data_IF_481492814733
#
_entry.id   IF_481492814733
#
_cell.length_a   1.000
_cell.length_b   1.000
_cell.length_c   1.000
_cell.angle_alpha   90.00
_cell.angle_beta   90.00
_cell.angle_gamma   90.00
#
_symmetry.space_group_name_H-M   'P 1'
#
loop_
_entity.id
_entity.type
_entity.pdbx_description
1 polymer ?
#
# COMPACT_ATOMS: atom_id res chain seq x y z
N UNK A 1 8.31 27.46 10.66
CA UNK A 1 9.11 26.29 9.50
C UNK A 1 10.06 26.74 8.99
N UNK A 2 11.32 26.26 9.02
CA UNK A 2 12.24 26.78 7.76
C UNK A 2 11.75 25.80 6.43
N UNK A 3 11.83 26.46 5.18
CA UNK A 3 11.73 25.72 3.96
C UNK A 3 13.15 25.07 3.65
N UNK A 4 13.85 23.68 3.33
CA UNK A 4 14.56 23.34 2.73
C UNK A 4 14.87 24.05 1.33
N UNK A 5 15.73 23.61 1.54
CA UNK A 5 16.27 24.11 -0.21
C UNK A 5 16.22 23.14 -0.99
N UNK A 6 15.94 23.50 -2.03
CA UNK A 6 15.54 22.63 -3.45
C UNK A 6 16.87 22.23 -3.95
N UNK A 7 17.18 20.71 -4.06
CA UNK A 7 17.87 19.96 -4.69
C UNK A 7 18.15 19.98 -5.82
N UNK A 8 19.00 19.88 -6.42
CA UNK A 8 19.49 19.67 -8.03
C UNK A 8 19.16 18.65 -8.30
N UNK A 9 19.23 17.65 -9.45
CA UNK A 9 18.69 16.51 -10.20
C UNK A 9 19.33 15.48 -9.99
N UNK A 10 20.92 15.87 -9.78
CA UNK A 10 21.80 15.32 -9.78
C UNK A 10 22.29 14.67 -7.73
N UNK A 11 21.92 16.03 -7.14
CA UNK A 11 21.61 15.74 -5.96
C UNK A 11 20.66 14.50 -5.08
N UNK A 12 19.64 14.51 -6.01
CA UNK A 12 18.37 14.09 -6.04
C UNK A 12 18.88 12.15 -6.22
N UNK A 13 19.44 12.37 -7.11
CA UNK A 13 19.82 10.99 -7.89
C UNK A 13 20.47 10.25 -7.04
N UNK A 14 21.46 11.39 -6.63
CA UNK A 14 22.63 10.91 -5.11
C UNK A 14 21.74 10.48 -4.42
N UNK A 15 20.81 11.47 -3.49
CA UNK A 15 19.98 10.75 -2.23
C UNK A 15 19.16 9.85 -2.23
N UNK A 16 18.69 9.63 -3.39
CA UNK A 16 17.65 8.31 -3.79
C UNK A 16 18.46 6.92 -4.03
N UNK A 17 19.24 7.28 -4.99
CA UNK A 17 19.95 5.77 -5.31
C UNK A 17 21.46 5.60 -4.87
N UNK A 18 21.91 6.57 -3.83
CA UNK A 18 22.82 6.38 -3.11
C UNK A 18 24.46 7.05 -4.08
N UNK A 19 24.32 7.49 -4.74
CA UNK A 19 25.13 8.09 -6.24
C UNK A 19 25.31 6.93 -6.92
N UNK A 20 25.80 6.96 -8.15
CA UNK A 20 26.44 5.55 -9.35
C UNK A 20 27.66 5.64 -9.05
N UNK A 21 28.12 4.81 -7.42
CA UNK A 21 29.50 4.77 -7.37
C UNK A 21 30.79 3.19 -7.56
N UNK A 22 31.09 3.37 -8.23
CA UNK A 22 31.41 1.84 -8.55
C UNK A 22 31.59 0.70 -7.48
N UNK A 23 31.90 0.64 -6.44
CA UNK A 23 31.13 0.44 -4.95
C UNK A 23 29.74 -0.47 -5.14
N UNK A 24 28.60 -0.14 -5.38
CA UNK A 24 27.80 -0.22 -5.16
C UNK A 24 27.43 -1.28 -6.11
N UNK A 25 26.87 -2.78 -5.74
CA UNK A 25 26.71 -4.23 -6.86
C UNK A 25 25.28 -4.72 -6.77
N UNK A 26 24.38 -3.77 -7.94
CA UNK A 26 23.58 -4.25 -7.77
C UNK A 26 23.06 -5.63 -7.73
N UNK A 27 22.85 -6.17 -7.29
CA UNK A 27 22.17 -7.83 -6.42
C UNK A 27 20.36 -8.33 -6.67
N UNK A 28 20.82 -9.19 -7.32
CA UNK A 28 19.48 -9.88 -7.98
C UNK A 28 19.49 -10.95 -6.48
N UNK A 29 18.02 -9.75 -5.57
CA UNK A 29 17.16 -11.01 -4.62
C UNK A 29 16.51 -11.96 -5.20
N UNK A 30 17.33 -13.09 -4.81
CA UNK A 30 16.03 -14.00 -5.44
C UNK A 30 15.13 -14.07 -4.26
N UNK A 31 14.21 -14.86 -4.33
CA UNK A 31 12.58 -15.03 -4.30
C UNK A 31 13.01 -15.67 -2.54
N UNK A 32 13.57 -14.78 -0.86
CA UNK A 32 13.80 -15.82 0.22
C UNK A 32 12.66 -16.10 -0.07
N UNK A 33 13.26 -17.88 0.51
CA UNK A 33 12.31 -19.03 0.83
C UNK A 33 11.92 -18.22 2.24
N UNK A 34 10.52 -18.80 2.48
CA UNK A 34 10.28 -18.26 3.98
C UNK A 34 10.87 -18.83 5.09
N UNK A 35 11.19 -18.16 6.25
CA UNK A 35 12.14 -18.39 7.35
C UNK A 35 11.53 -19.35 8.43
N UNK A 36 10.03 -19.35 8.03
CA UNK A 36 9.75 -20.49 8.84
C UNK A 36 8.45 -21.01 8.15
N UNK A 37 7.76 -22.02 7.87
CA UNK A 37 6.60 -22.63 7.76
C UNK A 37 5.45 -21.76 8.10
N UNK A 38 4.36 -20.88 6.91
CA UNK A 38 3.25 -20.39 7.42
C UNK A 38 2.24 -21.20 7.22
N UNK A 39 1.26 -20.61 8.76
CA UNK A 39 0.34 -21.63 8.68
C UNK A 39 -0.97 -21.50 7.33
N UNK A 40 -0.91 -19.90 7.13
CA UNK A 40 -2.03 -19.19 6.28
C UNK A 40 -0.75 -19.21 4.50
N UNK A 41 -1.63 -19.37 3.78
CA UNK A 41 -1.28 -18.67 2.73
C UNK A 41 -1.61 -17.45 2.23
N UNK A 42 -0.48 -16.31 1.33
CA UNK A 42 -0.84 -14.86 1.34
C UNK A 42 -2.00 -14.94 0.43
N UNK A 43 -2.42 -15.84 0.00
CA UNK A 43 -3.85 -15.86 -0.94
C UNK A 43 -4.90 -16.38 0.01
N UNK A 44 -4.81 -16.94 1.02
CA UNK A 44 -5.64 -16.45 1.97
C UNK A 44 -6.37 -15.50 2.90
N UNK A 45 -4.78 -14.97 3.24
CA UNK A 45 -5.09 -13.93 3.53
C UNK A 45 -6.06 -12.81 2.39
N UNK A 46 -5.39 -12.60 1.43
CA UNK A 46 -6.14 -11.59 0.10
C UNK A 46 -7.37 -12.25 0.24
N UNK A 47 -8.16 -13.24 0.10
CA UNK A 47 -9.07 -14.05 0.08
C UNK A 47 -9.88 -13.06 1.14
N UNK A 48 -9.62 -13.05 2.62
CA UNK A 48 -10.28 -13.03 3.69
C UNK A 48 -10.49 -11.14 3.58
N UNK A 49 -9.40 -10.68 3.53
CA UNK A 49 -9.43 -9.22 3.31
C UNK A 49 -10.54 -8.68 2.15
N UNK A 50 -10.58 -9.89 1.28
CA UNK A 50 -11.17 -9.07 0.16
C UNK A 50 -12.89 -9.14 0.62
N UNK A 51 -13.16 -10.04 0.49
CA UNK A 51 -14.81 -10.32 1.73
C UNK A 51 -14.84 -9.17 2.53
N UNK A 52 -14.15 -9.30 3.15
CA UNK A 52 -14.57 -8.23 4.55
C UNK A 52 -14.67 -6.41 3.62
N UNK A 53 -13.81 -6.44 3.08
CA UNK A 53 -14.04 -4.90 1.97
C UNK A 53 -15.45 -5.21 1.31
N UNK A 54 -15.76 -5.98 1.08
CA UNK A 54 -17.13 -6.19 0.17
C UNK A 54 -17.93 -6.14 1.05
N UNK A 55 -18.21 -6.79 1.83
CA UNK A 55 -18.94 -6.83 3.34
C UNK A 55 -19.30 -5.06 4.14
N UNK A 56 -18.21 -4.87 4.22
CA UNK A 56 -18.37 -3.23 4.36
C UNK A 56 -18.60 -2.28 3.70
N UNK A 57 -18.65 -2.64 2.66
CA UNK A 57 -19.13 -1.45 1.30
C UNK A 57 -20.70 -1.99 1.13
N UNK A 58 -20.84 -2.75 1.00
CA UNK A 58 -22.50 -3.59 1.61
C UNK A 58 -23.10 -2.76 2.52
N UNK A 59 -22.69 -2.88 3.59
CA UNK A 59 -23.01 -2.14 4.62
C UNK A 59 -23.31 -0.93 4.73
N UNK A 60 -22.32 0.11 4.27
CA UNK A 60 -22.09 1.41 4.05
C UNK A 60 -22.95 2.48 2.65
N UNK A 61 -23.11 1.16 1.87
CA UNK A 61 -24.58 1.40 0.82
C UNK A 61 -25.76 1.24 1.46
N UNK A 62 -26.05 0.03 1.89
CA UNK A 62 -27.35 0.50 2.61
C UNK A 62 -27.52 1.51 3.54
N UNK A 63 -26.60 1.86 4.29
CA UNK A 63 -26.52 2.87 4.93
C UNK A 63 -26.73 4.15 4.22
N UNK A 64 -26.27 4.52 3.27
CA UNK A 64 -26.65 5.87 2.50
C UNK A 64 -27.87 5.45 1.99
N UNK A 65 -28.82 4.22 0.94
CA UNK A 65 -29.79 4.04 0.75
C UNK A 65 -31.05 4.41 1.67
N UNK A 66 -30.71 4.30 3.00
CA UNK A 66 -31.75 4.27 4.00
C UNK A 66 -31.93 6.16 4.53
N UNK A 67 -30.49 6.67 4.41
CA UNK A 67 -30.19 8.15 4.13
C UNK A 67 -31.43 8.73 3.58
N UNK A 68 -31.24 8.01 2.17
CA UNK A 68 -31.51 9.00 1.00
C UNK A 68 -33.51 8.50 1.14
N UNK A 69 -33.70 7.53 1.87
CA UNK A 69 -35.28 7.45 1.56
C UNK A 69 -35.76 8.26 2.70
N UNK A 70 -34.86 8.07 3.78
CA UNK A 70 -34.94 9.27 5.24
C UNK A 70 -35.77 10.51 4.53
N UNK A 71 -34.56 10.95 3.91
CA UNK A 71 -34.36 12.45 3.24
C UNK A 71 -35.78 12.60 2.03
N UNK A 72 -36.15 11.34 1.42
CA UNK A 72 -36.94 11.72 0.39
C UNK A 72 -38.71 11.83 1.38
N UNK A 73 -38.54 11.36 2.82
CA UNK A 73 -39.82 11.01 3.11
C UNK A 73 -40.07 12.27 4.02
N UNK A 74 -39.09 13.49 4.17
CA UNK A 74 -39.23 14.67 5.00
C UNK A 74 -39.58 15.93 4.56
#
# INVERSE_FOLDING_TARGET
MRRLRTLSEAECYVRCYGGWDPTVTVTKVEPRPPRYELRVSGEDLRREFEARIEARTEELMADLDAAEAAAEAA
#
